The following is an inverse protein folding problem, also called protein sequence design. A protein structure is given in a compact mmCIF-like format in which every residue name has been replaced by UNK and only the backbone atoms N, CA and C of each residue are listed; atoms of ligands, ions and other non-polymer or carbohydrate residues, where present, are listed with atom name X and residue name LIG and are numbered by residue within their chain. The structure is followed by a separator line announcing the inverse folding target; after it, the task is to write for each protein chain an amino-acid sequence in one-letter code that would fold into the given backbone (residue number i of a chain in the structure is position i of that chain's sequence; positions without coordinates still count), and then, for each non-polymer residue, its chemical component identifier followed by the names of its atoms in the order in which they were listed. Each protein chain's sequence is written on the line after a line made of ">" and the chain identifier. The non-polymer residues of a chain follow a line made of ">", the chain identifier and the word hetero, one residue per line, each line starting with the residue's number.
data_IF_021890095300
#
_entry.id   IF_021890095300
#
_cell.length_a   1.000
_cell.length_b   1.000
_cell.length_c   1.000
_cell.angle_alpha   90.00
_cell.angle_beta   90.00
_cell.angle_gamma   90.00
#
_symmetry.space_group_name_H-M   'P 1'
#
loop_
_entity.id
_entity.type
_entity.pdbx_description
1 polymer ?
#
# COMPACT_ATOMS: atom_id res chain seq x y z
N UNK A 1 -52.56 3.07 18.10
CA UNK A 1 -51.86 2.55 16.99
C UNK A 1 -50.23 3.16 16.55
N UNK A 2 -49.40 2.62 16.74
CA UNK A 2 -48.23 3.41 16.70
C UNK A 2 -47.81 3.20 15.41
N UNK A 3 -47.39 4.92 14.98
CA UNK A 3 -47.17 5.43 13.37
C UNK A 3 -45.90 4.90 13.28
N UNK A 4 -45.47 4.56 11.93
CA UNK A 4 -44.39 4.73 11.23
C UNK A 4 -44.07 5.28 10.18
N UNK A 5 -42.90 6.14 10.97
CA UNK A 5 -42.20 7.09 10.19
C UNK A 5 -41.19 6.47 8.63
N UNK A 6 -41.83 7.17 7.37
CA UNK A 6 -40.67 6.59 6.08
C UNK A 6 -39.27 7.19 6.18
N UNK A 7 -38.63 6.55 6.60
CA UNK A 7 -36.79 7.42 6.20
C UNK A 7 -36.63 7.69 4.75
N UNK A 8 -36.66 9.11 4.97
CA UNK A 8 -36.41 9.99 3.53
C UNK A 8 -35.16 9.37 3.05
N UNK A 9 -35.06 9.09 2.19
CA UNK A 9 -33.87 8.27 1.58
C UNK A 9 -32.98 9.97 0.32
N UNK A 10 -32.34 10.38 1.23
CA UNK A 10 -31.56 11.66 0.73
C UNK A 10 -30.12 10.95 -0.12
N UNK A 11 -30.84 10.84 -1.09
CA UNK A 11 -29.76 10.41 -2.25
C UNK A 11 -28.27 10.96 -2.32
N UNK A 12 -27.47 10.69 -1.21
CA UNK A 12 -26.24 11.09 -1.19
C UNK A 12 -25.64 11.07 -2.90
N UNK A 13 -25.19 11.95 -3.62
CA UNK A 13 -24.54 11.41 -5.01
C UNK A 13 -23.13 10.88 -4.73
N UNK A 14 -23.12 9.98 -4.73
CA UNK A 14 -21.89 8.58 -4.60
C UNK A 14 -20.76 9.52 -6.05
N UNK A 15 -19.81 9.86 -5.34
CA UNK A 15 -18.73 10.48 -6.48
C UNK A 15 -18.29 9.55 -7.47
N UNK A 16 -18.71 9.10 -8.94
CA UNK A 16 -18.31 8.36 -9.41
C UNK A 16 -16.81 8.08 -9.54
N UNK A 17 -16.26 7.10 -8.75
CA UNK A 17 -14.86 6.93 -9.20
C UNK A 17 -14.55 6.26 -10.41
N UNK A 18 -14.15 7.22 -10.83
CA UNK A 18 -12.62 6.71 -12.05
C UNK A 18 -12.45 5.74 -11.62
N UNK A 19 -12.05 4.67 -12.74
CA UNK A 19 -11.17 3.44 -12.91
C UNK A 19 -9.58 4.18 -12.74
N UNK A 20 -9.39 4.59 -11.85
CA UNK A 20 -8.25 4.54 -11.66
C UNK A 20 -7.25 3.40 -12.96
N UNK A 21 -6.65 3.53 -13.80
CA UNK A 21 -6.17 2.35 -14.45
C UNK A 21 -4.91 2.23 -13.75
N UNK A 22 -5.01 1.23 -12.66
CA UNK A 22 -4.00 0.57 -11.89
C UNK A 22 -2.65 0.03 -12.67
N UNK A 23 -2.01 1.30 -13.04
CA UNK A 23 -0.56 0.99 -13.72
C UNK A 23 -0.30 -0.35 -12.81
N UNK A 24 0.20 -1.33 -13.91
CA UNK A 24 0.66 -2.46 -13.07
C UNK A 24 1.80 -2.07 -12.56
N UNK A 25 1.71 -2.23 -10.89
CA UNK A 25 2.44 -2.24 -10.10
C UNK A 25 3.14 -2.97 -10.66
N UNK A 26 4.40 -3.21 -11.42
CA UNK A 26 5.59 -3.77 -11.05
C UNK A 26 6.29 -3.78 -9.88
N UNK A 27 5.62 -4.93 -8.87
CA UNK A 27 5.17 -4.84 -7.55
C UNK A 27 7.24 -5.07 -7.28
N UNK A 28 7.50 -4.93 -5.69
CA UNK A 28 9.31 -5.16 -5.53
C UNK A 28 9.15 -6.89 -6.08
N UNK A 29 10.54 -7.17 -6.67
CA UNK A 29 10.82 -8.53 -6.88
C UNK A 29 11.57 -8.88 -5.56
N UNK A 30 11.47 -8.45 -4.44
CA UNK A 30 12.25 -8.98 -3.08
C UNK A 30 11.10 -8.10 -2.46
N UNK A 31 10.63 -8.55 -0.87
CA UNK A 31 10.07 -7.47 0.18
C UNK A 31 11.08 -8.73 0.94
N UNK A 32 11.80 -7.41 1.78
CA UNK A 32 12.45 -8.50 3.61
C UNK A 32 12.40 -7.47 4.50
N UNK A 33 12.66 -7.96 5.49
CA UNK A 33 12.04 -7.48 6.54
C UNK A 33 13.43 -7.61 7.57
N UNK A 34 13.96 -6.22 8.00
CA UNK A 34 15.00 -6.13 9.19
C UNK A 34 14.89 -5.54 10.65
N UNK A 35 14.88 -6.20 11.76
CA UNK A 35 14.92 -5.59 12.93
C UNK A 35 13.57 -4.65 12.90
N UNK A 36 12.49 -5.46 12.14
CA UNK A 36 10.79 -4.85 12.32
C UNK A 36 11.00 -3.71 10.67
N UNK A 37 11.92 -3.28 10.51
CA UNK A 37 12.08 -2.32 8.96
C UNK A 37 11.75 -3.07 7.77
N UNK A 38 10.69 -2.79 7.15
CA UNK A 38 10.66 -3.61 5.92
C UNK A 38 11.27 -2.79 4.75
N UNK A 39 11.79 -3.73 3.87
CA UNK A 39 12.78 -3.31 2.88
C UNK A 39 11.94 -4.00 1.60
N UNK A 40 11.88 -3.04 0.53
CA UNK A 40 11.11 -3.44 -1.00
C UNK A 40 12.36 -3.10 -1.79
N UNK A 41 12.59 -4.49 -2.58
CA UNK A 41 13.61 -4.23 -3.39
C UNK A 41 12.87 -4.57 -5.06
N UNK A 42 13.11 -3.27 -5.80
CA UNK A 42 12.75 -3.41 -7.39
C UNK A 42 13.42 -3.70 -7.98
N UNK A 43 12.87 -4.53 -9.46
CA UNK A 43 13.62 -5.44 -10.47
C UNK A 43 14.57 -4.70 -10.77
N UNK A 44 16.09 -4.73 -11.05
CA UNK A 44 17.17 -4.32 -10.95
C UNK A 44 18.16 -3.13 -10.41
N UNK A 45 17.13 -3.28 -8.89
CA UNK A 45 18.50 -2.68 -7.97
C UNK A 45 19.61 -3.16 -7.85
N UNK A 46 20.67 -2.24 -7.74
CA UNK A 46 21.68 -3.10 -7.50
C UNK A 46 22.21 -3.86 -6.07
N UNK A 47 22.84 -4.79 -6.65
CA UNK A 47 23.78 -5.48 -5.43
C UNK A 47 24.34 -4.89 -4.55
N UNK A 48 24.95 -4.36 -4.70
CA UNK A 48 25.92 -3.41 -3.74
C UNK A 48 25.76 -2.76 -3.26
N UNK A 49 24.37 -1.70 -3.44
CA UNK A 49 23.11 -1.32 -2.92
C UNK A 49 22.42 -1.78 -1.84
N UNK A 50 21.89 -2.81 -2.51
CA UNK A 50 20.57 -3.44 -1.45
C UNK A 50 22.02 -4.38 -0.39
N UNK A 51 23.00 -4.30 -0.68
CA UNK A 51 23.88 -5.22 0.38
C UNK A 51 24.73 -4.03 1.42
N UNK A 52 24.68 -3.28 1.27
CA UNK A 52 24.78 -1.81 1.91
C UNK A 52 23.85 -1.29 2.93
N UNK A 53 22.82 -1.39 2.37
CA UNK A 53 21.41 -1.15 3.15
C UNK A 53 21.40 -2.39 3.95
N UNK A 54 21.80 -3.65 3.58
CA UNK A 54 21.25 -4.57 4.95
C UNK A 54 22.48 -4.46 5.74
N UNK A 55 23.38 -4.39 5.75
CA UNK A 55 24.52 -4.12 6.34
C UNK A 55 24.65 -2.76 7.27
N UNK A 56 24.13 -2.00 6.98
CA UNK A 56 23.65 -0.34 7.58
C UNK A 56 22.54 -0.70 8.65
N UNK A 57 21.63 -1.27 8.14
CA UNK A 57 20.32 -1.60 9.04
C UNK A 57 20.88 -2.31 10.29
N UNK A 58 21.49 -3.82 9.95
CA UNK A 58 21.93 -4.86 11.10
C UNK A 58 23.25 -3.98 11.76
N UNK A 59 23.69 -3.34 11.56
CA UNK A 59 24.70 -2.18 12.16
C UNK A 59 24.02 -1.37 13.17
N UNK A 60 22.81 -0.87 12.95
CA UNK A 60 22.04 0.47 13.97
C UNK A 60 21.46 -0.35 14.96
N UNK A 61 21.66 -1.49 15.07
CA UNK A 61 20.93 -2.53 16.45
C UNK A 61 21.91 -3.16 17.11
#
# INVERSE_FOLDING_TARGET
>A
MPAIVEADVTVASSPKRRPHRRRRSTGAAVELEIDGVAVKIGRGADAGVIAAVIEALKATR
#
